data_IF_687952684677
#
_entry.id   IF_687952684677
#
_cell.length_a   1.000
_cell.length_b   1.000
_cell.length_c   1.000
_cell.angle_alpha   90.00
_cell.angle_beta   90.00
_cell.angle_gamma   90.00
#
_symmetry.space_group_name_H-M   'P 1'
#
loop_
_entity.id
_entity.type
_entity.pdbx_description
1 polymer ?
#
# COMPACT_ATOMS: atom_id res chain seq x y z
N UNK A 1 -12.06 28.21 3.58
CA UNK A 1 -11.81 26.72 3.66
C UNK A 1 -10.31 26.06 2.97
N UNK A 2 -9.18 25.57 3.91
CA UNK A 2 -8.36 25.26 3.38
C UNK A 2 -7.95 24.03 2.23
N UNK A 3 -7.29 24.34 1.37
CA UNK A 3 -7.23 23.42 0.16
C UNK A 3 -5.82 22.30 0.92
N UNK A 4 -6.50 21.78 1.76
CA UNK A 4 -5.41 20.26 2.00
C UNK A 4 -4.90 19.89 1.31
N UNK A 5 -3.23 20.15 1.33
CA UNK A 5 -2.46 19.45 0.76
C UNK A 5 -2.36 18.14 0.45
N UNK A 6 -2.88 17.76 -0.73
CA UNK A 6 -2.91 16.33 -0.90
C UNK A 6 -1.43 15.65 0.06
N UNK A 7 -2.01 14.43 0.94
CA UNK A 7 -1.27 13.80 1.82
C UNK A 7 0.07 12.88 0.85
N UNK A 8 1.44 12.97 0.97
CA UNK A 8 2.28 11.86 0.60
C UNK A 8 1.50 10.40 0.62
N UNK A 9 0.77 9.84 -0.42
CA UNK A 9 -0.04 8.53 0.03
C UNK A 9 1.01 7.44 0.28
N UNK A 10 2.70 6.88 -0.39
CA UNK A 10 3.49 6.51 -0.26
C UNK A 10 3.80 6.84 1.54
N UNK A 11 3.97 7.96 1.97
CA UNK A 11 4.71 8.21 3.38
C UNK A 11 3.38 7.42 3.84
N UNK A 12 2.26 7.85 3.64
CA UNK A 12 0.81 7.59 4.77
C UNK A 12 0.57 5.80 5.45
N UNK A 13 1.06 5.07 3.49
CA UNK A 13 0.96 3.46 3.64
C UNK A 13 2.19 2.71 4.51
N UNK A 14 3.14 3.42 4.16
CA UNK A 14 4.04 3.21 5.27
C UNK A 14 4.25 3.38 6.89
N UNK A 15 3.71 4.53 7.31
CA UNK A 15 3.41 4.80 8.09
C UNK A 15 2.23 4.34 9.06
N UNK A 16 1.24 3.62 8.15
CA UNK A 16 -0.19 2.61 8.53
C UNK A 16 0.64 1.65 8.75
N UNK A 17 1.33 0.84 7.86
CA UNK A 17 1.67 -0.63 8.24
C UNK A 17 2.38 -0.64 9.07
N UNK A 18 3.72 0.46 9.31
CA UNK A 18 4.93 0.26 10.41
C UNK A 18 4.14 0.24 12.10
N UNK A 19 2.85 1.42 11.93
CA UNK A 19 1.93 0.98 12.85
C UNK A 19 1.26 -0.01 13.64
N UNK A 20 0.91 -0.71 12.47
CA UNK A 20 0.01 -2.53 12.88
C UNK A 20 1.40 -3.28 13.56
N UNK A 21 2.64 -3.63 13.24
CA UNK A 21 3.86 -4.17 13.02
C UNK A 21 3.54 -5.08 12.22
N UNK A 22 3.25 -5.29 11.12
CA UNK A 22 2.64 -6.02 9.80
C UNK A 22 3.49 -6.31 8.82
N UNK A 23 3.87 -6.73 8.22
CA UNK A 23 4.40 -7.29 6.93
C UNK A 23 3.67 -6.95 5.90
N UNK A 24 2.39 -7.72 6.63
CA UNK A 24 1.36 -8.00 5.58
C UNK A 24 -0.26 -7.94 5.86
N UNK A 25 -1.36 -6.95 5.36
CA UNK A 25 -2.07 -7.33 5.80
C UNK A 25 -3.71 -6.42 5.02
N UNK A 26 -4.71 -6.76 4.75
CA UNK A 26 -6.06 -6.30 4.27
C UNK A 26 -6.36 -4.97 5.05
N UNK A 27 -6.74 -4.02 3.83
CA UNK A 27 -6.99 -2.85 4.50
C UNK A 27 -7.76 -2.09 3.85
N UNK A 28 -9.22 -1.23 3.58
CA UNK A 28 -9.75 -0.37 3.28
C UNK A 28 -8.92 1.11 3.33
N UNK A 29 -10.20 1.75 2.18
CA UNK A 29 -9.59 3.23 2.28
C UNK A 29 -9.89 3.55 3.92
N UNK A 30 -11.54 3.13 4.19
CA UNK A 30 -11.99 3.61 5.75
C UNK A 30 -10.75 3.52 6.32
N UNK A 31 -9.91 2.30 6.39
CA UNK A 31 -8.90 2.48 7.54
C UNK A 31 -8.03 3.31 7.64
N UNK A 32 -7.12 3.55 6.71
CA UNK A 32 -6.25 4.68 5.92
C UNK A 32 -6.84 6.33 6.46
N UNK A 33 -8.17 6.14 6.28
CA UNK A 33 -8.58 7.77 6.42
C UNK A 33 -8.79 7.98 7.66
N UNK A 34 -9.63 6.76 8.53
CA UNK A 34 -10.01 6.79 10.09
C UNK A 34 -8.59 6.91 10.87
N UNK A 35 -7.52 6.13 10.24
CA UNK A 35 -6.37 5.94 10.93
C UNK A 35 -5.44 7.68 11.17
N UNK A 36 -5.62 8.15 10.13
CA UNK A 36 -5.35 9.42 9.20
C UNK A 36 -5.92 11.12 9.51
N UNK A 37 -7.18 10.55 10.20
CA UNK A 37 -8.10 11.91 10.11
C UNK A 37 -8.60 12.61 8.91
N UNK A 38 -8.34 11.51 7.48
CA UNK A 38 -8.62 12.20 6.31
C UNK A 38 -10.19 12.84 6.12
N UNK A 39 -10.37 13.99 5.43
CA UNK A 39 -11.97 13.47 5.20
C UNK A 39 -12.08 12.69 3.75
N UNK A 40 -13.74 12.85 3.83
CA UNK A 40 -14.55 11.86 2.59
C UNK A 40 -13.74 12.61 1.29
N UNK A 41 -13.45 13.30 0.69
CA UNK A 41 -13.22 13.61 -0.23
C UNK A 41 -11.70 13.04 -0.86
N UNK A 42 -10.72 12.72 0.10
CA UNK A 42 -9.92 11.58 -0.52
C UNK A 42 -9.57 10.22 -0.52
N UNK A 43 -11.43 10.11 -0.29
CA UNK A 43 -11.52 8.54 -0.62
C UNK A 43 -11.04 8.03 -1.91
N UNK A 44 -11.40 9.32 -3.70
CA UNK A 44 -10.55 8.72 -4.49
C UNK A 44 -9.29 8.63 -4.54
N UNK A 45 -8.16 9.69 -4.09
CA UNK A 45 -7.16 9.44 -4.41
C UNK A 45 -6.21 8.27 -3.31
N UNK A 46 -6.83 8.12 -2.45
CA UNK A 46 -6.01 7.20 -1.54
C UNK A 46 -6.33 5.21 -2.57
N UNK A 47 -7.55 5.12 -2.84
CA UNK A 47 -8.00 4.14 -4.05
C UNK A 47 -7.12 4.10 -5.02
N UNK A 48 -7.04 5.23 -5.64
CA UNK A 48 -6.56 5.47 -6.89
C UNK A 48 -4.79 5.13 -6.73
N UNK A 49 -4.37 5.90 -5.53
CA UNK A 49 -2.71 4.93 -5.52
C UNK A 49 -2.78 4.03 -5.18
N UNK A 50 -3.65 2.96 -4.04
CA UNK A 50 -3.81 2.11 -4.42
C UNK A 50 -4.07 1.10 -5.30
N UNK A 51 -4.74 1.05 -6.20
CA UNK A 51 -5.05 0.44 -8.02
C UNK A 51 -3.53 0.88 -8.09
N UNK A 52 -3.03 1.86 -8.29
CA UNK A 52 -1.47 2.09 -9.39
C UNK A 52 -0.44 0.98 -8.52
N UNK A 53 -0.36 1.07 -7.06
CA UNK A 53 0.71 0.02 -6.57
C UNK A 53 0.09 -1.16 -6.61
N UNK A 54 -0.95 -1.85 -7.52
CA UNK A 54 -1.18 -3.54 -7.44
C UNK A 54 -0.92 -3.30 -8.94
N UNK A 55 -0.72 -2.84 -9.98
CA UNK A 55 -0.08 -2.67 -11.41
C UNK A 55 0.96 -2.72 -11.57
N UNK A 56 1.80 -1.50 -10.90
CA UNK A 56 2.64 -0.86 -11.58
C UNK A 56 3.79 -1.05 -10.33
N UNK A 57 4.52 -0.89 -11.41
CA UNK A 57 6.61 -1.45 -10.69
C UNK A 57 7.04 0.46 -9.93
N UNK A 58 5.99 0.33 -8.53
CA UNK A 58 6.13 1.63 -8.31
C UNK A 58 7.33 1.37 -6.99
N UNK A 59 8.77 1.26 -7.30
CA UNK A 59 9.61 0.91 -6.66
C UNK A 59 10.13 1.95 -5.27
N UNK A 60 9.56 3.27 -5.79
CA UNK A 60 9.74 3.83 -4.66
C UNK A 60 8.87 3.87 -2.93
N UNK A 61 7.83 2.68 -3.00
CA UNK A 61 7.31 2.38 -2.24
C UNK A 61 7.32 1.24 -1.55
N UNK A 62 7.72 0.91 -0.28
CA UNK A 62 8.19 -0.30 0.64
C UNK A 62 7.12 -1.57 0.16
N UNK A 63 5.70 -0.93 0.32
CA UNK A 63 4.84 -1.81 0.04
C UNK A 63 4.38 -2.11 -1.12
N UNK A 64 3.36 -2.92 -1.51
CA UNK A 64 2.59 -3.14 -2.62
C UNK A 64 1.04 -3.86 -2.39
N UNK A 65 0.36 -3.53 -3.14
CA UNK A 65 -0.97 -4.09 -3.15
C UNK A 65 -0.46 -5.73 -3.66
N UNK A 66 -0.74 -6.65 -3.61
CA UNK A 66 -1.04 -7.97 -3.93
C UNK A 66 -2.06 -8.45 -4.10
N UNK A 67 -3.01 -8.07 -3.85
CA UNK A 67 -4.53 -8.41 -4.04
C UNK A 67 -5.75 -7.50 -3.73
N UNK A 68 -6.84 -7.39 -4.51
CA UNK A 68 -7.78 -6.55 -4.59
C UNK A 68 -9.05 -6.81 -4.54
N UNK A 69 -9.78 -7.44 -3.22
CA UNK A 69 -11.04 -7.58 -3.16
C UNK A 69 -12.36 -6.83 -2.65
N UNK A 70 -13.55 -7.07 -3.19
CA UNK A 70 -14.89 -6.24 -3.00
C UNK A 70 -15.25 -7.21 -2.28
N UNK A 71 -15.92 -6.56 -1.44
CA UNK A 71 -17.22 -7.05 -0.28
C UNK A 71 -18.58 -6.42 -0.37
N UNK A 72 -19.59 -7.06 -0.30
CA UNK A 72 -21.07 -6.15 -0.18
C UNK A 72 -20.31 -5.69 1.59
N UNK A 73 -20.90 -4.57 2.22
CA UNK A 73 -21.33 -4.19 3.30
C UNK A 73 -22.88 -4.32 3.08
N UNK A 74 -23.17 -5.60 4.08
CA UNK A 74 -24.66 -5.93 4.35
C UNK A 74 -25.40 -4.09 5.54
N UNK A 75 -24.44 -3.45 5.82
CA UNK A 75 -25.25 -2.31 6.66
C UNK A 75 -26.09 -1.40 5.40
N UNK A 76 -26.90 -0.98 5.85
CA UNK A 76 -27.92 -0.23 5.00
C UNK A 76 -27.03 1.19 5.03
N UNK A 77 -27.02 2.01 3.88
CA UNK A 77 -27.48 1.32 3.10
C UNK A 77 -26.39 0.39 2.18
N UNK A 78 -26.71 -0.32 1.68
CA UNK A 78 -25.33 -1.32 1.06
C UNK A 78 -24.32 -0.47 0.19
N UNK A 79 -23.08 -0.49 0.64
CA UNK A 79 -22.37 -0.54 0.13
C UNK A 79 -21.16 -1.84 -0.66
N UNK A 80 -20.71 -1.59 -1.75
CA UNK A 80 -19.55 -1.94 -2.32
C UNK A 80 -18.00 -1.69 -1.83
N UNK A 81 -17.46 -2.31 -0.87
CA UNK A 81 -15.95 -2.37 -0.04
C UNK A 81 -15.03 -2.27 -0.91
N UNK A 82 -13.94 -1.91 -1.24
CA UNK A 82 -13.02 -2.52 -2.00
C UNK A 82 -11.96 -2.80 -0.69
N UNK A 83 -11.75 -3.82 -0.19
CA UNK A 83 -10.25 -4.14 0.78
C UNK A 83 -9.15 -4.62 -0.70
N UNK A 84 -7.78 -3.87 0.04
CA UNK A 84 -6.49 -4.28 -0.63
C UNK A 84 -5.30 -4.80 0.14
N UNK A 85 -5.16 -6.14 0.03
CA UNK A 85 -4.29 -6.57 0.50
C UNK A 85 -2.93 -6.13 0.16
N UNK A 86 -2.57 -5.74 1.65
CA UNK A 86 -0.65 -4.81 1.53
C UNK A 86 -0.26 -5.51 1.80
N UNK A 87 1.46 -5.73 1.20
CA UNK A 87 2.54 -6.78 1.47
C UNK A 87 3.76 -5.84 1.41
N UNK A 88 4.43 -6.00 2.36
CA UNK A 88 5.66 -5.39 1.91
C UNK A 88 7.01 -6.16 0.87
N UNK A 89 7.56 -5.51 0.04
CA UNK A 89 7.59 -5.77 -1.27
C UNK A 89 9.03 -6.54 -0.70
N UNK A 90 9.57 -7.83 -1.48
CA UNK A 90 10.36 -8.36 -1.14
C UNK A 90 11.69 -7.49 -1.17
N UNK A 91 12.55 -7.40 0.18
CA UNK A 91 14.08 -6.93 -0.39
C UNK A 91 14.65 -7.41 -1.63
N UNK A 92 15.36 -6.29 -2.64
CA UNK A 92 15.83 -7.22 -3.44
C UNK A 92 17.23 -7.84 -3.01
N UNK A 93 17.39 -9.56 -2.97
CA UNK A 93 18.48 -10.13 -2.68
C UNK A 93 19.42 -9.28 -3.71
N UNK A 94 20.17 -8.77 -3.03
CA UNK A 94 21.30 -8.00 -4.13
C UNK A 94 21.92 -9.74 -3.91
N UNK A 95 22.25 -10.07 -5.19
CA UNK A 95 23.28 -11.29 -6.29
C UNK A 95 24.83 -10.77 -5.67
N UNK A 96 24.69 -11.04 -4.36
CA UNK A 96 26.10 -11.47 -3.71
C UNK A 96 26.80 -12.12 -4.98
N UNK A 97 27.71 -11.92 -6.01
CA UNK A 97 28.38 -12.25 -6.53
C UNK A 97 28.84 -12.82 -6.27
N UNK A 98 28.81 -14.31 -6.33
CA UNK A 98 29.61 -15.41 -5.43
C UNK A 98 31.12 -14.76 -6.56
N UNK A 99 32.00 -14.87 -5.93
CA UNK A 99 32.99 -14.25 -7.03
C UNK A 99 33.70 -15.61 -7.90
N UNK A 100 33.62 -15.88 -8.86
CA UNK A 100 34.37 -16.58 -9.59
C UNK A 100 35.85 -16.43 -9.31
N UNK A 101 36.27 -16.19 -8.45
CA UNK A 101 38.08 -16.17 -9.08
C UNK A 101 38.10 -17.40 -9.48
N UNK A 102 38.64 -17.29 -10.62
CA UNK A 102 39.19 -18.32 -11.76
C UNK A 102 40.07 -17.22 -12.08
N UNK A 103 41.43 -17.79 -11.45
CA UNK A 103 42.65 -17.25 -12.42
C UNK A 103 44.33 -18.43 -11.69
N UNK A 104 44.70 -19.53 -12.05
CA UNK A 104 45.73 -19.92 -12.61
C UNK A 104 46.84 -19.75 -12.08
N UNK A 105 47.81 -20.53 -11.19
CA UNK A 105 48.53 -20.94 -12.33
C UNK A 105 49.12 -21.81 -11.33
#
# INVERSE_FOLDING_TARGET
MSLSRIPDLPELLDRYMESSGRSKQWITVKDIRTRFQLAESNGPAISGFLSKIHHGSFFSCRYKVARIEKFRDTAPPHRLIRKYFVEERPARKKHRAAGVEESFR
#
